data_IF_516927933573
#
_entry.id   IF_516927933573
#
_cell.length_a   1.000
_cell.length_b   1.000
_cell.length_c   1.000
_cell.angle_alpha   90.00
_cell.angle_beta   90.00
_cell.angle_gamma   90.00
#
_symmetry.space_group_name_H-M   'P 1'
#
loop_
_entity.id
_entity.type
_entity.pdbx_description
1 polymer ?
#
# COMPACT_ATOMS: atom_id res chain seq x y z
N UNK A 1 -7.02 19.02 -22.14
CA UNK A 1 -7.79 18.05 -21.41
C UNK A 1 -7.38 18.12 -20.00
N UNK A 2 -5.58 17.78 -20.18
CA UNK A 2 -5.27 17.95 -18.69
C UNK A 2 -4.82 19.23 -18.26
N UNK A 3 -5.59 20.59 -18.91
CA UNK A 3 -4.91 22.05 -18.49
C UNK A 3 -5.85 22.33 -16.88
N UNK A 4 -7.26 21.39 -16.64
CA UNK A 4 -7.67 21.71 -15.22
C UNK A 4 -6.54 21.08 -13.97
N UNK A 5 -5.96 20.36 -14.21
CA UNK A 5 -4.74 19.74 -12.97
C UNK A 5 -4.37 20.63 -12.23
N UNK A 6 -4.24 21.88 -12.85
CA UNK A 6 -2.93 23.30 -12.09
C UNK A 6 -3.69 23.54 -11.19
N UNK A 7 -4.87 23.69 -10.75
CA UNK A 7 -5.05 24.48 -9.42
C UNK A 7 -5.84 23.81 -8.44
N UNK A 8 -4.52 23.24 -7.67
CA UNK A 8 -4.70 22.82 -6.23
C UNK A 8 -5.72 24.09 -5.55
N UNK A 9 -6.59 22.78 -5.36
CA UNK A 9 -7.73 23.99 -4.43
C UNK A 9 -7.06 24.50 -3.02
N UNK A 10 -7.74 25.95 -2.95
CA UNK A 10 -6.84 26.74 -2.07
C UNK A 10 -7.08 26.50 -0.70
N UNK A 11 -8.62 25.92 -0.35
CA UNK A 11 -8.85 25.62 1.17
C UNK A 11 -9.22 24.32 0.96
N UNK A 12 -8.83 23.85 2.40
CA UNK A 12 -9.01 22.55 3.02
C UNK A 12 -9.79 21.96 2.39
N UNK A 13 -11.30 22.77 2.44
CA UNK A 13 -12.44 21.83 2.48
C UNK A 13 -13.19 21.43 1.10
N UNK A 14 -12.31 22.49 -0.04
CA UNK A 14 -12.32 22.48 -1.38
C UNK A 14 -11.53 21.00 -2.05
N UNK A 15 -9.93 20.93 -1.17
CA UNK A 15 -9.06 19.69 -1.66
C UNK A 15 -10.15 18.53 -1.02
N UNK A 16 -10.75 18.49 -0.16
CA UNK A 16 -11.70 17.39 0.66
C UNK A 16 -12.89 16.79 -0.49
N UNK A 17 -13.45 17.94 -0.68
CA UNK A 17 -14.56 17.98 -1.90
C UNK A 17 -13.81 17.69 -3.45
N UNK A 18 -12.73 17.99 -4.22
CA UNK A 18 -12.08 17.48 -5.01
C UNK A 18 -11.50 15.90 -4.76
N UNK A 19 -11.14 15.49 -3.51
CA UNK A 19 -10.73 13.83 -3.90
C UNK A 19 -12.31 12.94 -3.71
N UNK A 20 -13.00 13.66 -2.91
CA UNK A 20 -14.68 13.29 -3.31
C UNK A 20 -15.15 13.05 -4.89
N UNK A 21 -14.64 13.98 -5.18
CA UNK A 21 -15.05 14.02 -6.57
C UNK A 21 -14.12 13.07 -7.38
N UNK A 22 -12.86 13.12 -7.25
CA UNK A 22 -12.18 11.95 -8.01
C UNK A 22 -13.08 10.61 -8.25
N UNK A 23 -13.13 10.31 -6.43
CA UNK A 23 -13.75 8.73 -6.25
C UNK A 23 -15.23 8.69 -6.92
N UNK A 24 -15.94 9.38 -7.03
CA UNK A 24 -17.33 9.63 -7.98
C UNK A 24 -16.98 9.18 -9.10
N UNK A 25 -16.67 10.69 -9.46
CA UNK A 25 -16.62 10.69 -11.45
C UNK A 25 -16.11 10.32 -11.80
N UNK A 26 -14.07 10.38 -11.80
CA UNK A 26 -13.27 8.92 -12.53
C UNK A 26 -12.83 8.18 -11.87
N UNK A 27 -12.85 7.28 -10.73
CA UNK A 27 -12.48 6.10 -10.42
C UNK A 27 -13.38 5.29 -10.78
N UNK A 28 -14.81 5.53 -10.19
CA UNK A 28 -15.52 4.59 -10.60
C UNK A 28 -16.44 4.27 -11.75
N UNK A 29 -16.88 5.68 -12.38
CA UNK A 29 -17.76 6.06 -13.45
C UNK A 29 -16.85 5.20 -14.45
N UNK A 30 -15.24 5.41 -14.86
CA UNK A 30 -14.51 5.03 -15.53
C UNK A 30 -14.35 2.83 -15.54
N UNK A 31 -14.14 2.76 -14.47
CA UNK A 31 -14.18 1.56 -13.72
C UNK A 31 -15.21 0.51 -14.40
N UNK A 32 -16.55 0.97 -13.75
CA UNK A 32 -17.48 0.54 -14.24
C UNK A 32 -18.20 0.30 -15.61
N UNK A 33 -17.44 1.20 -16.26
CA UNK A 33 -17.97 1.49 -17.55
C UNK A 33 -17.23 0.31 -18.43
N UNK A 34 -16.07 -0.20 -18.16
CA UNK A 34 -15.22 -1.16 -18.92
C UNK A 34 -15.43 -2.34 -18.82
N UNK A 35 -16.39 -2.49 -18.04
CA UNK A 35 -16.51 -4.02 -17.26
C UNK A 35 -18.32 -4.32 -17.25
N UNK A 36 -19.46 -3.80 -17.28
CA UNK A 36 -20.86 -3.54 -17.11
C UNK A 36 -21.34 -3.47 -15.69
N UNK A 37 -20.18 -3.09 -14.64
CA UNK A 37 -20.42 -3.47 -13.47
C UNK A 37 -21.68 -2.54 -12.81
N UNK A 38 -22.60 -3.77 -12.74
CA UNK A 38 -24.11 -3.68 -11.80
C UNK A 38 -23.88 -2.94 -10.39
N UNK A 39 -22.77 -2.90 -9.70
CA UNK A 39 -22.69 -3.11 -8.37
C UNK A 39 -21.36 -2.00 -7.90
N UNK A 40 -21.43 -0.65 -8.46
CA UNK A 40 -20.51 0.46 -7.96
C UNK A 40 -20.23 0.71 -6.80
N UNK A 41 -21.54 0.45 -5.56
CA UNK A 41 -21.80 0.42 -4.38
C UNK A 41 -20.81 -0.59 -3.40
N UNK A 42 -20.61 -2.19 -4.60
CA UNK A 42 -19.96 -2.93 -3.95
C UNK A 42 -18.42 -2.67 -3.78
N UNK A 43 -18.14 -2.20 -4.84
CA UNK A 43 -16.64 -1.75 -5.14
C UNK A 43 -16.07 -0.52 -4.15
N UNK A 44 -16.99 0.26 -3.64
CA UNK A 44 -16.35 1.40 -2.78
C UNK A 44 -16.79 0.80 -1.64
N UNK A 45 -17.54 0.06 -1.00
CA UNK A 45 -17.53 -0.97 0.35
C UNK A 45 -15.84 -1.65 0.00
N UNK A 46 -16.09 -2.41 -0.85
CA UNK A 46 -14.36 -3.42 -1.15
C UNK A 46 -13.20 -2.15 -0.74
N UNK A 47 -12.98 -1.18 -1.46
CA UNK A 47 -12.27 -0.44 -1.17
C UNK A 47 -12.78 0.28 0.64
N UNK A 48 -13.06 0.93 1.24
CA UNK A 48 -13.39 0.80 2.29
C UNK A 48 -13.33 -0.07 3.09
N UNK A 49 -13.55 -1.71 2.86
CA UNK A 49 -13.03 -2.95 3.73
C UNK A 49 -11.12 -2.69 3.76
N UNK A 50 -10.31 -2.68 1.94
CA UNK A 50 -9.21 -2.71 2.35
C UNK A 50 -8.50 -1.25 3.11
N UNK A 51 -8.91 -0.69 3.09
CA UNK A 51 -8.72 1.26 4.02
C UNK A 51 -8.08 0.67 5.52
N UNK A 52 -9.14 0.12 6.05
CA UNK A 52 -8.46 -1.04 7.02
C UNK A 52 -7.25 -1.59 7.61
N UNK A 53 -7.34 -2.34 6.01
CA UNK A 53 -6.35 -3.52 5.83
C UNK A 53 -4.89 -3.47 5.50
N UNK A 54 -4.86 -2.07 5.53
CA UNK A 54 -3.37 -1.52 5.15
C UNK A 54 -1.94 -2.27 5.46
N UNK A 55 -1.22 -2.77 4.80
CA UNK A 55 -0.58 -3.51 4.87
C UNK A 55 -0.22 -4.90 6.22
N UNK A 56 -1.72 -5.16 6.08
CA UNK A 56 -2.01 -6.20 6.73
C UNK A 56 -2.15 -7.85 5.53
N UNK A 57 -2.13 -8.93 6.09
CA UNK A 57 -2.87 -9.94 5.20
C UNK A 57 -4.37 -9.75 4.83
N UNK A 58 -4.45 -9.96 4.08
CA UNK A 58 -5.86 -9.79 3.02
C UNK A 58 -6.16 -11.23 2.73
N UNK A 59 -7.51 -11.49 3.39
CA UNK A 59 -8.06 -12.80 2.51
C UNK A 59 -9.39 -11.96 1.53
N UNK A 60 -9.26 -12.67 0.71
CA UNK A 60 -9.73 -12.16 -0.77
C UNK A 60 -11.74 -13.33 -0.39
N UNK A 61 -11.44 -14.12 -0.12
CA UNK A 61 -12.82 -14.82 0.64
C UNK A 61 -13.47 -14.49 1.69
N UNK A 62 -12.84 -13.84 2.78
CA UNK A 62 -13.46 -12.74 3.56
C UNK A 62 -13.81 -11.73 3.41
N UNK A 63 -13.59 -10.99 2.19
CA UNK A 63 -13.95 -9.75 1.73
C UNK A 63 -14.98 -10.30 0.57
N UNK A 64 -15.19 -11.48 0.27
CA UNK A 64 -16.18 -12.12 -0.63
C UNK A 64 -17.39 -11.93 -0.15
N UNK A 65 -17.15 -12.69 1.39
CA UNK A 65 -18.39 -13.20 2.27
C UNK A 65 -19.13 -12.07 2.82
N UNK A 66 -17.75 -10.84 3.47
CA UNK A 66 -18.88 -9.93 4.22
C UNK A 66 -19.34 -8.73 2.52
N UNK A 67 -19.02 -8.86 1.77
CA UNK A 67 -19.87 -8.05 0.49
C UNK A 67 -20.68 -9.12 -0.10
N UNK A 68 -21.25 -10.55 -0.33
CA UNK A 68 -22.49 -11.00 -0.68
C UNK A 68 -20.99 -10.92 -2.59
N UNK A 69 -20.23 -11.16 -2.55
CA UNK A 69 -19.56 -11.50 -4.11
C UNK A 69 -18.75 -12.78 -3.82
N UNK A 70 -18.63 -13.45 -5.20
CA UNK A 70 -17.80 -14.49 -5.03
C UNK A 70 -16.32 -14.13 -5.03
N UNK A 71 -15.47 -15.02 -4.68
CA UNK A 71 -14.00 -14.88 -4.55
C UNK A 71 -13.35 -14.25 -5.86
N UNK A 72 -13.85 -14.70 -6.97
CA UNK A 72 -13.57 -14.88 -8.68
C UNK A 72 -14.27 -13.44 -8.68
N UNK A 73 -15.02 -12.54 -8.47
CA UNK A 73 -15.42 -11.37 -8.56
C UNK A 73 -14.56 -10.17 -7.82
N UNK A 74 -14.06 -10.82 -6.30
CA UNK A 74 -13.07 -9.84 -5.89
C UNK A 74 -11.89 -9.83 -6.54
N UNK A 75 -11.46 -10.99 -6.76
CA UNK A 75 -10.25 -10.85 -7.88
C UNK A 75 -9.96 -10.11 -8.98
N UNK A 76 -11.21 -10.09 -9.38
CA UNK A 76 -11.27 -9.54 -10.46
C UNK A 76 -11.24 -8.27 -10.26
N UNK A 77 -12.26 -7.29 -9.50
CA UNK A 77 -12.10 -5.98 -8.90
C UNK A 77 -10.85 -5.51 -8.43
N UNK A 78 -10.26 -6.55 -7.70
CA UNK A 78 -8.83 -5.67 -6.90
C UNK A 78 -8.04 -5.84 -7.99
N UNK A 79 -7.86 -7.00 -9.16
CA UNK A 79 -7.12 -6.51 -10.37
C UNK A 79 -7.10 -5.66 -10.95
N UNK A 80 -8.05 -5.22 -11.55
CA UNK A 80 -9.14 -3.86 -12.06
C UNK A 80 -8.62 -2.89 -11.90
N UNK A 81 -8.47 -2.79 -9.85
CA UNK A 81 -8.21 -1.16 -9.27
C UNK A 81 -6.74 -1.16 -9.22
N UNK A 82 -5.96 -2.30 -9.48
CA UNK A 82 -4.23 -2.40 -9.45
C UNK A 82 -4.29 -2.13 -10.98
N UNK A 83 -4.81 -2.39 -12.12
CA UNK A 83 -4.27 -1.80 -13.23
C UNK A 83 -4.85 -0.06 -13.43
N UNK A 84 -5.53 0.01 -12.88
CA UNK A 84 -6.00 1.35 -12.56
C UNK A 84 -5.09 2.55 -11.76
N UNK A 85 -4.20 1.88 -11.08
CA UNK A 85 -3.38 2.64 -10.11
C UNK A 85 -4.08 3.27 -9.14
N UNK A 86 -5.23 2.83 -8.54
CA UNK A 86 -6.26 3.01 -7.62
C UNK A 86 -4.78 2.24 -6.06
N UNK A 87 -4.92 1.03 -6.08
CA UNK A 87 -3.84 0.15 -5.09
C UNK A 87 -2.94 -0.83 -5.85
N UNK A 88 -2.33 -0.82 -4.58
CA UNK A 88 -1.06 -1.99 -5.13
C UNK A 88 -1.06 -3.16 -4.56
N UNK A 89 -0.89 -4.27 -5.34
CA UNK A 89 -0.77 -5.52 -4.47
C UNK A 89 0.88 -5.84 -4.17
N UNK A 90 1.01 -6.62 -2.80
CA UNK A 90 2.46 -6.60 -2.53
C UNK A 90 2.24 -7.90 -2.36
N UNK A 91 3.27 -8.97 -2.55
CA UNK A 91 3.06 -10.39 -2.63
C UNK A 91 4.35 -10.84 -1.02
N UNK A 92 4.47 -12.04 -0.88
CA UNK A 92 5.06 -12.67 0.40
C UNK A 92 6.42 -13.20 -0.23
N UNK A 93 7.32 -12.71 0.41
CA UNK A 93 8.63 -13.19 -0.38
C UNK A 93 9.09 -14.78 0.35
N UNK A 94 9.54 -15.43 -0.80
CA UNK A 94 10.01 -16.74 -0.08
C UNK A 94 11.35 -17.50 -1.63
N UNK A 95 12.04 -17.51 -0.48
CA UNK A 95 12.96 -18.67 -1.52
C UNK A 95 13.00 -20.29 -1.63
N UNK A 96 11.41 -20.70 -0.93
CA UNK A 96 10.86 -22.24 -0.90
C UNK A 96 11.47 -22.64 -0.14
N UNK A 97 11.43 -21.97 1.45
CA UNK A 97 11.33 -22.57 2.73
C UNK A 97 10.14 -22.97 3.01
N UNK A 98 10.02 -23.98 3.67
CA UNK A 98 8.80 -24.28 3.91
C UNK A 98 8.09 -23.87 5.07
N UNK A 99 9.08 -22.59 6.07
CA UNK A 99 8.43 -22.00 6.98
C UNK A 99 8.12 -20.93 6.65
N UNK A 100 7.95 -20.30 5.08
CA UNK A 100 7.63 -18.78 4.66
C UNK A 100 6.23 -18.97 4.11
N UNK A 101 5.40 -17.66 4.67
CA UNK A 101 3.86 -17.50 3.84
C UNK A 101 4.23 -16.72 2.90
N UNK A 102 3.43 -17.21 1.62
CA UNK A 102 3.75 -17.02 0.15
C UNK A 102 2.61 -16.45 -0.04
N UNK A 103 1.38 -17.09 0.34
CA UNK A 103 0.04 -17.38 -0.55
C UNK A 103 -0.90 -15.94 -0.12
N UNK A 104 -0.14 -15.34 1.05
CA UNK A 104 -1.10 -13.67 1.36
C UNK A 104 -0.48 -12.41 0.17
N UNK A 105 -1.37 -11.72 0.39
CA UNK A 105 -1.16 -10.67 -0.22
C UNK A 105 -1.55 -9.59 1.03
N UNK A 106 -0.36 -8.08 0.57
CA UNK A 106 -0.85 -7.07 1.16
C UNK A 106 -1.11 -6.07 0.31
N UNK A 107 -2.21 -5.59 0.91
CA UNK A 107 -2.79 -3.88 -0.13
C UNK A 107 -2.29 -2.65 0.52
N UNK A 108 -2.02 -1.84 -0.44
CA UNK A 108 -1.42 -0.21 -0.26
C UNK A 108 -2.15 0.33 -1.05
N UNK A 109 -2.28 1.43 -0.93
CA UNK A 109 -3.19 2.93 -2.07
C UNK A 109 -2.29 3.02 -2.30
N UNK A 110 -1.80 4.07 -3.71
CA UNK A 110 -1.30 4.80 -4.46
C UNK A 110 -1.77 6.09 -3.54
N UNK A 111 -2.24 6.50 -2.92
CA UNK A 111 -2.81 7.98 -2.75
C UNK A 111 -3.43 7.99 -1.62
N UNK A 112 -2.96 8.15 -0.23
CA UNK A 112 -3.31 8.41 0.85
C UNK A 112 -4.56 9.67 1.21
N UNK A 113 -4.31 10.45 0.01
CA UNK A 113 -5.80 11.20 -0.05
C UNK A 113 -6.80 10.38 -0.16
N UNK A 114 -6.91 9.58 -1.03
CA UNK A 114 -7.89 8.70 -1.87
C UNK A 114 -8.30 8.16 -0.54
N UNK A 115 -7.40 7.40 0.23
CA UNK A 115 -7.42 5.97 1.03
C UNK A 115 -8.63 7.21 2.35
N UNK A 116 -7.88 8.18 2.91
CA UNK A 116 -8.45 8.85 3.21
C UNK A 116 -10.46 9.31 3.11
N UNK A 117 -10.62 9.58 1.77
CA UNK A 117 -11.83 10.54 1.63
C UNK A 117 -12.68 8.98 1.30
N UNK A 118 -12.06 7.62 1.01
CA UNK A 118 -13.09 6.91 0.75
C UNK A 118 -13.64 6.76 2.44
N UNK A 119 -13.01 6.87 3.58
CA UNK A 119 -13.67 6.78 4.99
C UNK A 119 -13.73 8.36 5.43
N UNK A 120 -13.72 9.45 4.83
CA UNK A 120 -14.30 10.77 4.99
C UNK A 120 -13.50 11.05 6.31
N UNK A 121 -12.06 10.69 6.34
CA UNK A 121 -11.11 10.94 7.71
C UNK A 121 -10.14 11.60 6.92
N UNK A 122 -10.37 12.93 7.26
CA UNK A 122 -9.13 14.03 7.02
C UNK A 122 -8.71 14.71 7.91
N UNK A 123 -9.04 14.63 9.33
CA UNK A 123 -8.30 14.30 10.65
C UNK A 123 -6.87 14.98 10.68
N UNK A 124 -6.20 15.90 11.35
CA UNK A 124 -4.75 16.13 12.14
C UNK A 124 -4.60 14.95 12.44
N UNK A 125 -2.93 14.78 11.82
CA UNK A 125 -2.33 13.12 12.17
C UNK A 125 -2.30 13.12 13.57
N UNK A 126 -2.44 13.85 14.51
CA UNK A 126 -2.49 13.77 15.70
C UNK A 126 -4.25 13.37 16.76
N UNK A 127 -4.64 13.77 15.45
CA UNK A 127 -6.04 13.09 16.13
C UNK A 127 -6.79 11.87 15.69
N UNK A 128 -5.28 11.21 14.57
CA UNK A 128 -5.98 9.65 14.41
C UNK A 128 -5.03 8.64 14.86
N UNK A 129 -5.62 7.93 14.80
CA UNK A 129 -5.39 6.46 15.55
C UNK A 129 -4.83 5.57 14.46
N UNK A 130 -4.56 5.43 13.39
CA UNK A 130 -3.93 4.69 12.43
C UNK A 130 -2.87 5.45 11.84
N UNK A 131 -2.54 6.14 12.18
CA UNK A 131 -1.34 6.70 11.76
C UNK A 131 0.01 5.89 11.62
N UNK A 132 0.32 4.52 11.56
CA UNK A 132 0.77 3.84 11.38
C UNK A 132 0.29 3.10 9.94
N UNK A 133 -0.82 2.69 10.50
CA UNK A 133 -1.46 2.25 8.55
C UNK A 133 -1.03 3.57 7.57
N UNK A 134 -1.00 4.62 8.27
CA UNK A 134 -0.58 5.76 6.76
C UNK A 134 0.66 6.06 6.60
N UNK A 135 1.71 5.64 7.69
CA UNK A 135 2.42 6.06 7.58
C UNK A 135 3.53 5.28 6.52
N UNK A 136 3.00 3.51 6.66
CA UNK A 136 3.31 2.32 6.04
C UNK A 136 2.65 2.70 4.87
N UNK A 137 1.66 2.89 4.34
CA UNK A 137 1.60 3.09 3.04
C UNK A 137 1.79 3.94 2.51
N UNK A 138 1.98 5.48 2.97
CA UNK A 138 2.50 6.40 2.21
C UNK A 138 4.41 5.90 2.15
N UNK A 139 5.21 5.57 2.93
CA UNK A 139 6.38 5.03 2.66
C UNK A 139 6.80 4.31 1.35
N UNK A 140 5.77 3.00 1.82
CA UNK A 140 5.66 1.74 0.88
C UNK A 140 5.46 2.80 -0.91
N UNK A 141 4.59 3.07 -1.08
CA UNK A 141 3.76 3.71 -2.34
C UNK A 141 5.21 4.69 -3.08
N UNK A 142 5.45 5.38 -1.72
CA UNK A 142 6.65 6.72 -2.55
C UNK A 142 7.52 5.83 -2.77
N UNK A 143 8.34 4.90 -2.06
CA UNK A 143 9.18 4.07 -2.57
C UNK A 143 9.24 3.20 -3.84
N UNK A 144 7.91 2.84 -3.97
CA UNK A 144 7.54 2.23 -5.45
C UNK A 144 7.57 3.04 -6.23
N UNK A 145 6.87 4.25 -6.42
CA UNK A 145 6.88 5.53 -7.33
C UNK A 145 8.21 5.99 -7.79
N UNK A 146 9.42 6.48 -6.93
CA UNK A 146 11.41 6.62 -7.20
C UNK A 146 11.29 5.38 -7.69
N UNK A 147 11.26 4.54 -7.18
CA UNK A 147 11.94 2.69 -7.99
C UNK A 147 11.34 2.81 -9.16
N UNK A 148 10.06 3.23 -10.08
CA UNK A 148 10.10 3.30 -11.18
C UNK A 148 10.46 4.93 -12.05
N UNK A 149 9.72 5.67 -11.30
CA UNK A 149 10.95 7.24 -12.02
C UNK A 149 12.10 7.01 -12.56
N UNK A 150 13.38 6.14 -11.36
CA UNK A 150 14.53 5.98 -11.76
C UNK A 150 14.69 4.83 -12.45
N UNK A 151 13.45 3.69 -12.90
CA UNK A 151 13.54 2.88 -13.79
C UNK A 151 14.67 1.87 -13.29
N UNK A 152 14.64 1.39 -11.88
CA UNK A 152 15.29 0.61 -11.38
C UNK A 152 14.47 -0.75 -11.06
N UNK A 153 14.75 -1.83 -11.85
CA UNK A 153 14.37 -3.34 -11.70
C UNK A 153 14.60 -3.56 -10.24
N UNK A 154 13.70 -3.27 -9.51
CA UNK A 154 13.50 -4.04 -8.33
C UNK A 154 12.01 -4.94 -7.62
N UNK A 155 12.17 -5.55 -6.93
CA UNK A 155 11.41 -6.72 -6.70
C UNK A 155 10.83 -6.15 -5.33
N UNK A 156 9.48 -5.51 -5.24
CA UNK A 156 8.52 -5.29 -3.85
C UNK A 156 8.18 -6.26 -3.27
N UNK A 157 8.26 -6.74 -2.13
CA UNK A 157 7.86 -8.10 -1.21
C UNK A 157 7.65 -7.71 0.36
N UNK A 158 6.94 -8.27 1.12
CA UNK A 158 7.06 -8.55 2.82
C UNK A 158 7.79 -10.01 2.87
N UNK A 159 8.21 -9.98 4.33
CA UNK A 159 8.56 -11.06 4.73
C UNK A 159 7.79 -11.78 5.58
N UNK A 160 7.33 -12.84 5.65
CA UNK A 160 6.42 -13.37 7.14
C UNK A 160 6.80 -15.05 7.49
N UNK A 161 7.23 -15.34 8.13
CA UNK A 161 7.14 -16.44 8.74
C UNK A 161 6.04 -17.49 9.22
N UNK A 162 5.52 -18.60 9.82
CA UNK A 162 4.54 -18.90 10.16
C UNK A 162 4.07 -18.86 11.81
N UNK A 163 5.39 -18.46 12.38
CA UNK A 163 5.44 -18.00 13.54
C UNK A 163 5.37 -16.39 13.92
N UNK A 164 4.48 -15.94 13.14
CA UNK A 164 4.49 -14.62 12.81
C UNK A 164 5.39 -13.60 12.77
N UNK A 165 6.59 -14.35 12.63
CA UNK A 165 8.02 -12.64 12.75
C UNK A 165 7.17 -12.09 11.33
N UNK A 166 7.71 -10.80 11.46
CA UNK A 166 7.41 -9.88 10.12
C UNK A 166 7.97 -9.33 9.41
N UNK A 167 8.63 -8.26 7.90
CA UNK A 167 9.26 -7.79 7.93
C UNK A 167 8.04 -6.82 7.20
N UNK A 168 8.14 -5.39 7.16
CA UNK A 168 6.65 -4.91 6.76
C UNK A 168 7.38 -4.70 4.65
N UNK A 169 8.37 -4.36 4.36
CA UNK A 169 8.74 -4.39 3.15
C UNK A 169 10.56 -5.49 3.19
N UNK A 170 10.50 -5.83 1.53
CA UNK A 170 11.38 -6.72 1.49
C UNK A 170 11.67 -5.78 -0.03
N UNK A 171 12.71 -5.76 -0.33
CA UNK A 171 13.55 -5.33 -1.93
C UNK A 171 14.73 -6.05 -1.93
N UNK A 172 14.27 -6.84 -3.46
CA UNK A 172 15.09 -7.11 -4.16
C UNK A 172 15.93 -6.57 -5.30
N UNK A 173 17.06 -6.10 -4.88
CA UNK A 173 18.03 -5.53 -5.89
C UNK A 173 19.04 -5.97 -6.12
N UNK A 174 19.34 -6.57 -7.93
CA UNK A 174 20.82 -6.66 -8.34
C UNK A 174 21.12 -7.67 -7.38
N UNK A 175 20.30 -9.23 -7.13
CA UNK A 175 20.34 -10.44 -6.45
C UNK A 175 20.74 -10.19 -5.15
N UNK A 176 20.78 -8.88 -4.54
CA UNK A 176 20.84 -8.80 -2.65
C UNK A 176 19.34 -8.13 -2.28
N UNK A 177 18.61 -8.61 -0.73
CA UNK A 177 17.72 -8.56 -0.25
C UNK A 177 18.00 -7.30 1.14
N UNK A 178 16.87 -6.39 0.87
CA UNK A 178 17.13 -5.17 2.07
C UNK A 178 15.94 -5.31 2.42
N UNK A 179 15.80 -5.93 3.94
CA UNK A 179 14.39 -5.81 4.46
C UNK A 179 14.56 -4.31 5.17
N UNK A 180 12.65 -3.80 5.44
CA UNK A 180 12.55 -2.56 6.23
C UNK A 180 11.30 -2.92 6.94
N UNK A 181 11.60 -2.15 8.24
CA UNK A 181 10.79 -1.66 9.02
C UNK A 181 10.28 -0.86 9.01
N UNK A 182 8.52 -0.33 8.96
CA UNK A 182 8.38 0.73 8.92
C UNK A 182 7.63 1.25 10.33
N UNK A 183 8.04 2.34 10.84
CA UNK A 183 7.43 2.72 12.06
C UNK A 183 7.15 4.24 12.22
N UNK A 184 6.41 5.09 12.24
CA UNK A 184 6.02 6.19 13.08
C UNK A 184 7.19 6.91 13.47
N UNK A 185 7.41 6.50 14.62
CA UNK A 185 8.70 6.80 15.32
C UNK A 185 9.97 6.19 15.70
N UNK A 186 10.88 6.41 16.03
CA UNK A 186 12.08 6.19 15.99
C UNK A 186 11.77 4.87 17.07
N UNK A 187 12.17 4.08 16.93
CA UNK A 187 11.59 2.74 18.14
C UNK A 187 13.02 1.42 17.35
N UNK A 188 13.36 1.43 18.29
CA UNK A 188 14.61 0.30 18.53
C UNK A 188 13.98 -1.48 17.91
N UNK A 189 14.05 -1.70 16.68
CA UNK A 189 13.73 -2.91 16.31
C UNK A 189 14.69 -3.99 16.05
N UNK A 190 14.36 -5.49 17.03
CA UNK A 190 15.43 -6.46 16.85
C UNK A 190 14.95 -7.03 15.05
N UNK A 191 16.17 -6.92 14.82
CA UNK A 191 15.94 -7.99 13.30
C UNK A 191 15.55 -9.30 13.46
N UNK A 192 14.36 -10.13 13.32
CA UNK A 192 14.07 -11.21 13.18
C UNK A 192 14.91 -12.30 13.17
N UNK A 193 15.48 -13.08 14.24
CA UNK A 193 16.64 -14.07 13.80
C UNK A 193 16.26 -14.73 12.82
N UNK A 194 15.30 -15.27 12.38
CA UNK A 194 15.30 -16.20 11.07
C UNK A 194 15.48 -15.54 9.58
N UNK A 195 15.15 -13.74 10.04
CA UNK A 195 15.54 -13.63 8.82
C UNK A 195 17.27 -13.44 8.60
N UNK A 196 17.95 -13.02 10.01
CA UNK A 196 19.38 -13.11 9.58
C UNK A 196 20.09 -14.55 9.72
N UNK A 197 19.12 -15.66 9.80
CA UNK A 197 20.16 -17.01 9.62
C UNK A 197 19.61 -17.31 8.52
N UNK A 198 18.44 -17.48 7.86
CA UNK A 198 17.79 -17.44 6.52
C UNK A 198 18.71 -16.77 5.12
N UNK A 199 19.13 -15.51 5.50
CA UNK A 199 19.43 -14.20 4.68
C UNK A 199 20.40 -13.47 5.09
N UNK A 200 21.62 -14.27 5.29
CA UNK A 200 23.11 -13.58 6.20
C UNK A 200 23.51 -12.15 5.49
N UNK A 201 23.03 -12.16 4.51
CA UNK A 201 24.13 -11.11 3.40
C UNK A 201 22.92 -10.30 3.52
N UNK A 202 21.24 -9.69 3.55
CA UNK A 202 20.13 -9.49 3.63
C UNK A 202 20.66 -8.17 4.26
N UNK A 203 20.46 -6.88 4.09
CA UNK A 203 19.90 -5.33 4.90
C UNK A 203 18.90 -5.26 6.11
N UNK A 204 19.03 -5.17 6.78
CA UNK A 204 17.85 -4.54 7.56
C UNK A 204 18.25 -3.06 8.26
N UNK A 205 16.59 -1.75 7.80
CA UNK A 205 16.67 -0.91 8.64
C UNK A 205 15.23 -0.35 9.10
N UNK A 206 14.87 0.48 9.81
CA UNK A 206 14.13 0.91 10.36
C UNK A 206 13.54 1.87 9.62
N UNK A 207 12.57 2.41 9.22
CA UNK A 207 12.07 3.62 8.11
C UNK A 207 11.62 4.34 9.26
N UNK A 208 11.22 5.48 9.61
CA UNK A 208 10.63 6.22 10.69
C UNK A 208 10.60 7.58 10.08
N UNK A 209 9.94 8.72 10.73
CA UNK A 209 9.68 10.53 10.35
C UNK A 209 11.45 10.87 10.38
N UNK A 210 12.11 10.61 10.70
CA UNK A 210 13.65 11.15 11.19
C UNK A 210 14.21 10.77 9.70
N UNK A 211 14.11 9.52 9.49
CA UNK A 211 15.10 9.00 8.23
C UNK A 211 14.60 9.30 7.04
N UNK A 212 13.02 8.91 6.75
CA UNK A 212 12.35 8.74 5.67
C UNK A 212 12.78 9.16 4.24
N UNK A 213 12.76 10.78 4.49
CA UNK A 213 13.59 11.41 3.42
C UNK A 213 14.76 10.90 2.39
N UNK A 214 15.85 10.57 3.30
CA UNK A 214 17.44 10.05 3.05
C UNK A 214 16.92 8.59 1.93
N UNK A 215 15.93 7.90 2.96
CA UNK A 215 15.09 6.44 2.39
C UNK A 215 14.17 6.38 1.15
N UNK A 216 13.93 7.54 0.55
CA UNK A 216 12.96 8.11 -0.63
C UNK A 216 13.51 9.15 -1.47
N UNK A 217 14.35 9.46 -1.21
CA UNK A 217 15.47 10.30 -1.67
C UNK A 217 16.70 10.63 -1.31
N UNK A 218 17.64 9.86 -1.54
CA UNK A 218 18.77 10.02 -0.90
C UNK A 218 20.06 11.07 -1.01
N UNK A 219 19.69 11.33 -2.61
CA UNK A 219 20.27 12.28 -3.20
C UNK A 219 19.77 13.96 -2.82
N UNK A 220 18.61 14.13 -2.43
CA UNK A 220 18.38 15.67 -2.02
C UNK A 220 19.55 16.23 -1.07
N UNK A 221 20.13 15.87 -1.03
CA UNK A 221 21.85 16.72 -0.07
C UNK A 221 22.25 17.43 -1.13
N UNK A 222 21.66 18.45 -1.39
CA UNK A 222 22.06 19.76 -1.93
C UNK A 222 21.29 21.20 -1.40
#
# INVERSE_FOLDING_TARGET
MFDSLVKSPTSMSRREEYLREIISSYLFKDILVLEGVRYANKLVRLLQLLTFQIGKNVSVSELGRQLGMSKNTVDRYLDLLEKAFVIYKRSGFSRNLCKEVTKNQRWYFFDNGIRNALIGNFNPVDLRNDIGDLWENYIVTERLKRQEYLRQTTNFYFWRTYDKKEIDMVEERKGNLYGYEIKWKSVPVKVPKDWRENYPDAGFEVIHRENYLGFIYPNLST
#
